data_IF_480945969975
#
_entry.id   IF_480945969975
#
_cell.length_a   1.000
_cell.length_b   1.000
_cell.length_c   1.000
_cell.angle_alpha   90.00
_cell.angle_beta   90.00
_cell.angle_gamma   90.00
#
_symmetry.space_group_name_H-M   'P 1'
#
loop_
_entity.id
_entity.type
_entity.pdbx_description
1 polymer ?
#
# COMPACT_ATOMS: atom_id res chain seq x y z
N UNK A 1 49.96 1.98 50.09
CA UNK A 1 49.42 1.89 48.78
C UNK A 1 47.74 1.45 48.35
N UNK A 2 47.20 2.32 48.18
CA UNK A 2 46.17 2.13 47.44
C UNK A 2 45.08 2.69 46.08
N UNK A 3 44.80 1.73 45.86
CA UNK A 3 44.21 1.22 43.93
C UNK A 3 43.38 1.80 43.19
N UNK A 4 43.46 2.52 42.60
CA UNK A 4 42.09 3.28 42.05
C UNK A 4 41.56 1.87 40.87
N UNK A 5 39.66 1.87 41.98
CA UNK A 5 38.82 0.78 41.19
C UNK A 5 38.00 1.85 39.74
N UNK A 6 38.13 1.16 38.79
CA UNK A 6 37.53 2.01 38.09
C UNK A 6 36.19 1.11 37.47
N UNK A 7 35.38 1.86 38.07
CA UNK A 7 33.80 1.21 37.64
C UNK A 7 33.19 1.62 36.83
N UNK A 8 33.15 1.09 35.69
CA UNK A 8 32.89 1.05 34.05
C UNK A 8 31.67 0.91 33.95
N UNK A 9 30.46 1.73 34.04
CA UNK A 9 29.32 1.68 34.27
C UNK A 9 28.69 1.50 32.27
N UNK A 10 28.50 -0.27 32.27
CA UNK A 10 27.88 -0.29 30.60
C UNK A 10 26.37 0.29 30.62
N UNK A 11 26.03 1.25 29.98
CA UNK A 11 24.63 2.08 29.43
C UNK A 11 24.42 0.25 28.18
N UNK A 12 23.49 -0.15 28.49
CA UNK A 12 22.40 -0.85 27.88
C UNK A 12 21.39 -0.15 27.12
N UNK A 13 21.87 0.35 25.41
CA UNK A 13 20.42 0.86 25.37
C UNK A 13 19.98 -0.05 24.64
N UNK A 14 18.92 -0.09 24.72
CA UNK A 14 17.81 -1.47 24.16
C UNK A 14 16.88 -0.54 23.54
N UNK A 15 17.10 -0.17 22.37
CA UNK A 15 16.34 0.87 21.37
C UNK A 15 14.66 -0.58 20.79
N UNK A 16 14.19 -0.29 21.47
CA UNK A 16 12.85 -1.14 21.20
C UNK A 16 12.21 0.00 19.50
N UNK A 17 12.50 -0.59 18.62
CA UNK A 17 11.96 0.21 17.36
C UNK A 17 10.68 -0.58 17.76
N UNK A 18 9.61 0.33 18.10
CA UNK A 18 8.33 0.11 18.04
C UNK A 18 7.69 0.37 16.59
N UNK A 19 7.47 -1.16 16.07
CA UNK A 19 6.58 -0.61 14.75
C UNK A 19 5.28 -0.04 14.68
N UNK A 20 5.43 1.02 14.78
CA UNK A 20 3.57 1.77 14.65
C UNK A 20 3.06 1.09 13.47
N UNK A 21 2.03 -0.04 13.94
CA UNK A 21 1.26 -0.49 13.20
C UNK A 21 0.15 0.92 13.11
N UNK A 22 0.44 1.41 12.20
CA UNK A 22 -0.55 2.45 11.92
C UNK A 22 -1.94 1.76 11.71
N UNK A 23 -3.08 2.15 12.02
CA UNK A 23 -4.51 1.82 11.95
C UNK A 23 -4.93 2.65 10.55
N UNK A 24 -5.95 2.08 10.18
CA UNK A 24 -6.94 2.76 9.49
C UNK A 24 -7.05 3.92 9.78
N UNK A 25 -6.72 4.69 9.51
CA UNK A 25 -7.51 6.12 10.45
C UNK A 25 -8.36 6.74 10.06
N UNK A 26 -9.64 6.86 11.16
CA UNK A 26 -10.90 7.40 10.56
C UNK A 26 -10.58 8.67 11.12
N UNK A 27 -9.75 9.23 11.90
CA UNK A 27 -9.73 10.49 12.86
C UNK A 27 -8.82 12.02 11.81
N UNK A 28 -8.16 11.20 10.58
CA UNK A 28 -7.68 12.40 10.35
C UNK A 28 -8.66 12.98 9.15
N UNK A 29 -9.90 12.70 9.10
CA UNK A 29 -11.18 13.18 7.98
C UNK A 29 -11.03 12.63 6.91
N UNK A 30 -10.30 11.27 6.70
CA UNK A 30 -10.46 10.45 5.55
C UNK A 30 -11.67 9.58 5.41
N UNK A 31 -11.74 9.32 4.35
CA UNK A 31 -13.52 8.85 4.05
C UNK A 31 -13.09 7.83 3.14
N UNK A 32 -13.37 6.75 3.70
CA UNK A 32 -13.70 5.61 3.07
C UNK A 32 -14.61 5.27 1.60
N UNK A 33 -14.01 4.95 0.37
CA UNK A 33 -14.79 4.36 -0.29
C UNK A 33 -15.19 3.25 -0.62
N UNK A 34 -16.62 3.28 -0.02
CA UNK A 34 -17.13 2.31 0.05
C UNK A 34 -18.41 1.79 -0.38
N UNK A 35 -18.23 2.87 -1.80
CA UNK A 35 -18.80 2.35 -2.94
C UNK A 35 -18.63 1.61 -3.88
N UNK A 36 -18.90 0.52 -4.66
CA UNK A 36 -18.25 -0.42 -5.60
C UNK A 36 -17.92 0.08 -6.91
N UNK A 37 -18.63 0.77 -7.61
CA UNK A 37 -18.58 1.58 -8.55
C UNK A 37 -17.49 2.74 -8.50
N UNK A 38 -17.67 3.53 -7.09
CA UNK A 38 -16.79 4.61 -7.38
C UNK A 38 -15.28 3.87 -6.70
N UNK A 39 -15.53 2.68 -6.45
CA UNK A 39 -13.75 2.42 -6.00
C UNK A 39 -13.41 1.74 -7.51
N UNK A 40 -14.03 1.25 -8.20
CA UNK A 40 -13.68 0.87 -9.68
C UNK A 40 -13.38 1.88 -10.25
N UNK A 41 -14.29 3.17 -10.68
CA UNK A 41 -13.93 4.11 -11.15
C UNK A 41 -12.48 4.80 -10.57
N UNK A 42 -11.67 4.73 -9.23
CA UNK A 42 -10.61 5.51 -8.92
C UNK A 42 -9.57 4.56 -9.34
N UNK A 43 -9.59 2.67 -9.46
CA UNK A 43 -9.07 2.28 -9.67
C UNK A 43 -8.59 2.02 -11.47
N UNK A 44 -9.91 1.64 -12.11
CA UNK A 44 -9.43 1.36 -13.14
C UNK A 44 -9.08 2.02 -14.02
N UNK A 45 -8.02 1.15 -14.66
CA UNK A 45 -7.09 2.19 -15.62
C UNK A 45 -5.87 3.30 -15.11
N UNK A 46 -5.39 2.73 -13.69
CA UNK A 46 -5.25 3.60 -12.75
C UNK A 46 -3.79 2.77 -12.42
N UNK A 47 -2.41 3.53 -11.98
CA UNK A 47 -1.29 2.92 -11.53
C UNK A 47 -1.12 3.42 -10.33
N UNK A 48 -1.35 3.05 -9.31
CA UNK A 48 -0.79 2.64 -7.76
C UNK A 48 -0.05 2.62 -7.85
N UNK A 49 0.42 4.48 -7.10
CA UNK A 49 1.79 4.17 -6.42
C UNK A 49 1.99 4.68 -4.93
N UNK A 50 2.73 3.83 -4.42
CA UNK A 50 2.67 3.63 -2.92
C UNK A 50 3.80 2.85 -2.94
N UNK A 51 4.43 2.62 -0.83
CA UNK A 51 5.17 1.97 -0.65
C UNK A 51 4.29 0.74 0.42
N UNK A 52 5.27 -0.15 0.39
CA UNK A 52 4.64 -1.42 1.45
C UNK A 52 5.81 -1.90 1.64
N UNK A 53 5.98 -1.98 3.15
CA UNK A 53 7.19 -2.58 3.93
C UNK A 53 8.61 -2.52 3.47
N UNK A 54 9.25 -1.10 2.81
CA UNK A 54 9.91 -0.74 1.85
C UNK A 54 10.16 -1.09 0.75
N UNK A 55 9.13 -1.77 0.01
CA UNK A 55 8.64 -1.69 -1.52
C UNK A 55 8.40 -1.03 -2.51
N UNK A 56 8.48 -0.49 -3.41
CA UNK A 56 7.51 0.08 -4.42
C UNK A 56 6.68 -0.28 -4.68
N UNK A 57 5.20 0.22 -4.65
CA UNK A 57 4.19 -0.16 -5.01
C UNK A 57 3.78 0.38 -6.67
N UNK A 58 4.02 -0.04 -7.70
CA UNK A 58 3.58 0.24 -8.67
C UNK A 58 2.89 -0.18 -10.03
N UNK A 59 2.12 -0.82 -9.26
CA UNK A 59 0.97 -1.83 -9.74
C UNK A 59 -0.43 -0.90 -10.95
N UNK A 60 -0.36 -1.02 -12.62
CA UNK A 60 -0.93 -0.86 -13.07
C UNK A 60 -2.45 -1.69 -13.11
N UNK A 61 -3.89 -1.26 -12.77
CA UNK A 61 -5.37 -1.92 -12.76
C UNK A 61 -5.73 -1.70 -13.73
N UNK A 62 -5.52 -2.95 -15.00
CA UNK A 62 -6.71 -2.77 -16.04
C UNK A 62 -7.60 -2.62 -16.18
N UNK A 63 -8.17 -2.07 -17.05
CA UNK A 63 -10.01 -2.35 -17.03
C UNK A 63 -10.30 -3.63 -17.10
N UNK A 64 -9.63 -4.49 -17.49
CA UNK A 64 -10.41 -5.82 -17.95
C UNK A 64 -9.73 -6.81 -16.92
N UNK A 65 -9.42 -6.37 -15.65
CA UNK A 65 -9.04 -7.36 -14.28
C UNK A 65 -7.59 -7.42 -14.30
N UNK A 66 -6.82 -7.69 -14.89
CA UNK A 66 -4.89 -7.68 -14.95
C UNK A 66 -4.78 -6.44 -13.87
N UNK A 67 -3.38 -7.30 -13.29
CA UNK A 67 -2.87 -6.46 -12.75
C UNK A 67 -1.50 -6.43 -12.98
N UNK A 68 -1.09 -5.41 -13.22
CA UNK A 68 0.78 -4.92 -14.28
C UNK A 68 1.62 -4.61 -13.14
N UNK A 69 2.22 -5.10 -13.05
CA UNK A 69 3.58 -4.21 -12.54
C UNK A 69 4.25 -3.06 -13.48
N UNK A 70 4.47 -1.93 -13.15
CA UNK A 70 5.26 -1.09 -13.55
C UNK A 70 6.37 -1.26 -12.91
N UNK A 71 7.37 -2.08 -13.93
CA UNK A 71 8.98 -2.15 -13.77
C UNK A 71 9.25 -1.27 -14.78
N UNK A 72 10.20 -1.10 -15.55
CA UNK A 72 10.48 0.09 -16.29
C UNK A 72 9.68 0.48 -17.52
N UNK A 73 8.72 0.09 -17.84
CA UNK A 73 7.81 0.26 -18.80
C UNK A 73 7.78 -0.95 -19.91
N UNK A 74 6.57 -0.80 -20.88
CA UNK A 74 6.05 -2.13 -21.61
C UNK A 74 7.39 -2.59 -22.84
N UNK A 75 7.96 -1.14 -23.08
CA UNK A 75 8.71 -1.88 -24.13
C UNK A 75 10.46 -1.82 -23.47
N UNK A 76 10.82 -1.71 -21.75
CA UNK A 76 12.17 -1.97 -21.66
C UNK A 76 12.74 -3.06 -21.98
N UNK A 77 13.75 -3.41 -22.58
CA UNK A 77 14.13 -4.28 -23.01
C UNK A 77 14.75 -5.26 -22.16
N UNK A 78 15.04 -5.06 -20.98
CA UNK A 78 15.32 -5.33 -19.62
C UNK A 78 14.80 -6.06 -18.29
N UNK A 79 13.97 -5.00 -18.39
CA UNK A 79 13.02 -5.37 -17.42
C UNK A 79 11.28 -4.62 -17.99
N UNK A 80 10.80 -5.24 -18.75
CA UNK A 80 9.46 -4.68 -19.65
C UNK A 80 8.21 -5.06 -18.39
N UNK A 81 6.90 -4.22 -18.00
CA UNK A 81 6.36 -3.96 -17.35
C UNK A 81 5.40 -5.97 -17.65
N UNK A 82 5.28 -6.00 -16.38
CA UNK A 82 4.82 -7.90 -16.71
C UNK A 82 3.31 -7.86 -15.89
N UNK A 83 2.44 -8.72 -16.41
CA UNK A 83 1.33 -9.37 -15.50
C UNK A 83 1.76 -9.93 -14.61
N UNK A 84 1.71 -9.80 -13.28
CA UNK A 84 1.77 -9.87 -12.01
C UNK A 84 0.20 -10.97 -11.05
N UNK A 85 -0.39 -10.53 -11.58
CA UNK A 85 -2.28 -11.25 -10.79
C UNK A 85 -3.65 -10.51 -11.91
N UNK A 86 -4.20 -10.87 -11.14
CA UNK A 86 -5.84 -9.84 -11.81
C UNK A 86 -6.43 -8.94 -10.16
N UNK A 87 -7.20 -7.98 -10.36
CA UNK A 87 -7.67 -7.30 -9.37
C UNK A 87 -9.17 -7.44 -9.84
N UNK A 88 -10.07 -7.18 -8.87
CA UNK A 88 -11.59 -7.20 -8.64
C UNK A 88 -11.77 -6.05 -7.48
N UNK A 89 -13.38 -6.11 -7.94
CA UNK A 89 -14.18 -5.36 -6.84
C UNK A 89 -14.93 -6.07 -6.48
N UNK A 90 -14.81 -6.22 -5.04
CA UNK A 90 -15.95 -7.03 -3.92
C UNK A 90 -16.77 -6.22 -3.13
N UNK A 91 -18.18 -6.66 -3.00
CA UNK A 91 -18.79 -5.57 -2.29
C UNK A 91 -20.13 -6.66 -1.48
N UNK A 92 -20.52 -6.00 -0.52
CA UNK A 92 -21.15 -6.32 0.49
C UNK A 92 -21.99 -5.56 1.08
N UNK A 93 -23.25 -5.70 1.45
CA UNK A 93 -23.80 -4.26 2.70
C UNK A 93 -23.31 -4.32 3.63
N UNK A 94 -23.14 -5.30 4.10
CA UNK A 94 -22.68 -5.17 5.88
C UNK A 94 -20.91 -4.45 5.53
N UNK A 95 -20.04 -4.77 4.99
CA UNK A 95 -18.60 -4.56 4.90
C UNK A 95 -18.38 -3.14 3.74
N UNK A 96 -18.86 -2.98 2.90
CA UNK A 96 -18.91 -1.88 1.89
C UNK A 96 -18.19 -2.79 0.61
N UNK A 97 -17.66 -1.75 -0.16
CA UNK A 97 -16.80 -2.04 -1.53
C UNK A 97 -15.02 -2.66 -0.71
N UNK A 98 -14.40 -3.76 -1.36
CA UNK A 98 -12.77 -3.68 -1.25
C UNK A 98 -12.19 -4.23 -2.56
N UNK A 99 -11.43 -3.81 -2.80
CA UNK A 99 -9.88 -4.32 -4.01
C UNK A 99 -9.71 -5.29 -3.60
N UNK A 100 -9.64 -6.45 -4.31
CA UNK A 100 -9.57 -8.02 -4.43
C UNK A 100 -8.51 -7.62 -5.44
N UNK A 101 -7.06 -8.64 -4.78
CA UNK A 101 -5.99 -8.73 -5.89
C UNK A 101 -5.63 -9.81 -5.62
N UNK A 102 -5.28 -11.05 -6.74
CA UNK A 102 -5.21 -11.95 -6.53
C UNK A 102 -3.68 -12.57 -7.32
N UNK A 103 -2.48 -12.59 -6.97
CA UNK A 103 -1.07 -13.25 -6.49
C UNK A 103 -0.84 -14.74 -7.15
N UNK A 104 -0.46 -15.18 -6.13
CA UNK A 104 -0.22 -16.63 -5.33
C UNK A 104 -1.32 -16.47 -4.23
N UNK A 105 -0.89 -15.49 -3.58
CA UNK A 105 -2.46 -15.49 -2.35
C UNK A 105 -3.03 -14.23 -2.76
N UNK A 106 -4.84 -14.24 -2.36
CA UNK A 106 -5.13 -13.15 -2.50
C UNK A 106 -5.35 -12.10 -1.30
N UNK A 107 -5.18 -11.06 -1.78
CA UNK A 107 -5.12 -9.75 -0.57
C UNK A 107 -6.90 -8.75 -1.00
N UNK A 108 -7.29 -8.75 0.33
CA UNK A 108 -8.43 -6.95 0.33
C UNK A 108 -8.04 -6.39 0.91
N UNK A 109 -8.67 -5.15 0.18
CA UNK A 109 -8.04 -3.87 0.70
C UNK A 109 -9.45 -2.99 0.57
N UNK A 110 -9.92 -2.20 1.97
CA UNK A 110 -10.52 -1.30 1.97
C UNK A 110 -9.65 -0.03 1.42
N UNK A 111 -10.33 0.85 0.60
CA UNK A 111 -9.36 2.23 0.37
C UNK A 111 -10.31 3.46 1.16
N UNK A 112 -9.29 4.38 1.33
CA UNK A 112 -9.45 5.38 2.34
C UNK A 112 -8.93 6.45 1.85
N UNK A 113 -9.77 7.30 1.20
CA UNK A 113 -8.90 9.15 0.43
C UNK A 113 -8.73 9.97 1.68
N UNK A 114 -7.52 10.59 1.83
CA UNK A 114 -7.06 11.13 2.78
C UNK A 114 -7.31 12.68 1.89
N UNK A 115 -7.23 13.55 3.54
CA UNK A 115 -7.55 14.76 2.92
C UNK A 115 -6.54 15.77 2.68
N UNK A 116 -5.42 14.83 2.16
CA UNK A 116 -4.33 15.48 1.21
C UNK A 116 -4.38 14.76 -0.38
N UNK A 117 -5.24 13.97 -0.61
CA UNK A 117 -5.48 13.30 -1.96
C UNK A 117 -5.26 12.39 -2.56
N UNK A 118 -4.63 11.50 -1.63
CA UNK A 118 -3.63 10.34 -1.37
C UNK A 118 -4.81 9.36 -1.10
N UNK A 119 -4.09 8.22 -1.14
CA UNK A 119 -5.09 7.07 -0.90
C UNK A 119 -4.43 5.81 0.34
N UNK A 120 -5.27 5.43 1.41
CA UNK A 120 -4.71 4.31 2.24
C UNK A 120 -5.31 2.93 2.08
N UNK A 121 -4.58 1.91 1.93
CA UNK A 121 -5.20 0.64 1.52
C UNK A 121 -4.70 -0.52 2.80
N UNK A 122 -5.95 -0.48 3.27
CA UNK A 122 -6.39 -1.42 4.48
C UNK A 122 -6.84 -2.33 4.47
N UNK A 123 -6.07 -2.89 5.02
CA UNK A 123 -6.74 -4.90 5.06
C UNK A 123 -7.89 -5.13 6.30
N UNK A 124 -8.31 -4.58 6.79
CA UNK A 124 -9.13 -4.51 7.87
C UNK A 124 -9.01 -3.09 8.20
N UNK A 125 -7.90 -3.69 9.70
CA UNK A 125 -7.85 -3.05 10.20
C UNK A 125 -5.99 -2.34 10.39
N UNK A 126 -5.62 -3.39 9.43
CA UNK A 126 -3.83 -2.12 9.73
C UNK A 126 -3.96 -1.99 7.85
N UNK A 127 -3.13 -0.57 7.93
CA UNK A 127 -2.93 0.27 6.96
C UNK A 127 -1.27 -0.89 6.48
N UNK A 128 -1.72 -1.13 5.16
CA UNK A 128 -0.80 -1.78 4.25
C UNK A 128 0.14 -0.96 3.27
N UNK A 129 -0.57 0.31 2.57
CA UNK A 129 -0.32 1.16 1.81
C UNK A 129 -0.77 2.78 1.91
N UNK A 130 0.69 3.73 2.61
CA UNK A 130 0.05 4.86 3.10
C UNK A 130 0.11 5.71 2.25
N UNK A 131 -0.69 6.85 1.54
CA UNK A 131 -0.43 7.32 1.33
C UNK A 131 -0.34 7.52 -0.27
N UNK A 132 -0.86 6.56 -1.16
CA UNK A 132 -0.97 6.13 -2.22
C UNK A 132 -1.23 7.08 -3.10
N UNK A 133 -0.53 7.18 -4.28
CA UNK A 133 -1.19 8.31 -5.10
C UNK A 133 -1.48 7.51 -6.75
N UNK A 134 -2.33 7.88 -7.47
CA UNK A 134 -3.02 6.96 -8.17
C UNK A 134 -2.61 8.20 -9.99
N UNK A 135 -1.92 7.17 -10.79
CA UNK A 135 -1.56 7.81 -12.01
C UNK A 135 -2.04 7.50 -13.51
N UNK A 136 -2.65 8.11 -13.94
CA UNK A 136 -3.92 7.60 -15.66
C UNK A 136 -2.70 6.49 -16.24
N UNK A 137 -3.12 5.72 -16.96
CA UNK A 137 -2.71 4.65 -17.37
C UNK A 137 -1.52 3.88 -16.74
N UNK A 138 -1.12 3.06 -17.46
CA UNK A 138 0.00 2.10 -17.01
C UNK A 138 1.80 3.26 -17.84
N UNK A 139 1.84 4.13 -16.01
CA UNK A 139 3.06 4.75 -15.87
C UNK A 139 4.15 4.50 -14.64
N UNK A 140 4.90 5.07 -14.90
CA UNK A 140 6.13 5.32 -13.75
C UNK A 140 5.37 6.11 -12.56
N UNK A 141 5.39 5.25 -11.63
CA UNK A 141 5.85 6.45 -10.82
C UNK A 141 6.71 7.47 -10.32
N UNK A 142 7.88 7.60 -10.78
CA UNK A 142 9.03 8.11 -10.81
C UNK A 142 9.57 8.63 -12.20
#
# INVERSE_FOLDING_TARGET
>A
MIKPIISMSIFLLASVTGEAMAACSTTDGSVRIADAGALESLLSGKTVCGQANGEEWQEYHNPNGALWDYKKGVADPVNPSEQVGTWDIASSLRNGASAIYSYDVNYAYKVWQRTDGKYDFCNGTQLKVAGAELRGGQVSCH
#
